data_IF_627952832722
#
_entry.id   IF_627952832722
#
_cell.length_a   1.000
_cell.length_b   1.000
_cell.length_c   1.000
_cell.angle_alpha   90.00
_cell.angle_beta   90.00
_cell.angle_gamma   90.00
#
_symmetry.space_group_name_H-M   'P 1'
#
loop_
_entity.id
_entity.type
_entity.pdbx_description
1 polymer ?
#
# COMPACT_ATOMS: atom_id res chain seq x y z
N UNK A 1 -10.13 76.66 53.18
CA UNK A 1 -10.68 77.00 53.66
C UNK A 1 -11.61 77.06 51.99
N UNK A 2 -12.67 76.45 51.54
CA UNK A 2 -13.49 75.79 50.21
C UNK A 2 -13.10 74.38 49.72
N UNK A 3 -14.36 73.99 49.53
CA UNK A 3 -14.72 72.95 49.89
C UNK A 3 -14.57 71.28 49.44
N UNK A 4 -14.67 70.21 49.94
CA UNK A 4 -14.56 68.93 49.28
C UNK A 4 -15.66 68.54 49.11
N UNK A 5 -15.54 68.00 47.64
CA UNK A 5 -16.46 67.57 46.46
C UNK A 5 -16.70 66.21 46.43
N UNK A 6 -18.25 65.85 46.82
CA UNK A 6 -18.62 64.64 47.28
C UNK A 6 -18.65 63.47 46.13
N UNK A 7 -18.30 62.73 46.40
CA UNK A 7 -18.70 61.53 45.95
C UNK A 7 -19.72 60.51 45.17
N UNK A 8 -19.97 60.77 44.12
CA UNK A 8 -21.10 59.63 43.44
C UNK A 8 -21.05 58.61 44.34
N UNK A 9 -22.25 58.00 44.44
CA UNK A 9 -22.73 56.92 44.60
C UNK A 9 -22.86 56.07 43.52
N UNK A 10 -22.20 54.92 43.82
CA UNK A 10 -22.03 53.84 42.72
C UNK A 10 -23.79 53.14 42.36
N UNK A 11 -23.43 52.81 40.87
CA UNK A 11 -24.61 52.51 40.45
C UNK A 11 -24.86 50.91 40.69
N UNK A 12 -26.42 50.40 41.56
CA UNK A 12 -26.79 48.74 41.04
C UNK A 12 -26.63 48.41 40.28
N UNK A 13 -26.26 46.99 40.12
CA UNK A 13 -26.18 46.06 38.82
C UNK A 13 -27.67 45.95 38.35
N UNK A 14 -28.43 46.37 37.28
CA UNK A 14 -29.26 45.96 36.51
C UNK A 14 -29.81 44.31 36.56
N UNK A 15 -30.96 43.75 36.68
CA UNK A 15 -31.16 42.46 36.68
C UNK A 15 -31.25 41.80 35.64
N UNK A 16 -30.49 40.71 35.64
CA UNK A 16 -30.10 40.27 33.72
C UNK A 16 -31.80 39.40 33.81
N UNK A 17 -32.07 39.88 32.59
CA UNK A 17 -33.77 39.57 31.76
C UNK A 17 -33.27 37.79 31.73
N UNK A 18 -34.81 37.30 32.05
CA UNK A 18 -34.88 36.08 31.95
C UNK A 18 -34.78 35.49 30.56
N UNK A 19 -34.51 34.29 30.00
CA UNK A 19 -34.50 34.04 28.36
C UNK A 19 -35.75 33.68 28.17
N UNK A 20 -36.14 34.05 27.24
CA UNK A 20 -37.31 33.66 26.34
C UNK A 20 -37.71 32.61 26.75
N UNK A 21 -38.90 31.87 26.27
CA UNK A 21 -39.44 30.11 26.34
C UNK A 21 -38.85 30.17 24.62
N UNK A 22 -38.66 28.71 24.41
CA UNK A 22 -38.28 28.27 23.10
C UNK A 22 -39.17 27.42 22.84
N UNK A 23 -40.01 28.09 21.53
CA UNK A 23 -40.86 27.70 20.68
C UNK A 23 -40.89 25.71 20.38
N UNK A 24 -41.46 25.09 20.85
CA UNK A 24 -41.43 23.50 20.10
C UNK A 24 -41.31 23.42 19.13
N UNK A 25 -40.98 22.59 18.50
CA UNK A 25 -40.76 22.49 16.71
C UNK A 25 -41.90 21.45 16.46
N UNK A 26 -42.44 22.48 15.69
CA UNK A 26 -43.61 21.95 14.75
C UNK A 26 -43.74 20.27 14.33
N UNK A 27 -45.38 19.75 14.12
CA UNK A 27 -44.74 18.48 14.03
C UNK A 27 -44.47 18.26 11.92
N UNK A 28 -43.73 16.95 11.73
CA UNK A 28 -43.22 17.25 10.76
C UNK A 28 -44.35 16.18 10.02
N UNK A 29 -44.36 16.58 8.68
CA UNK A 29 -45.96 15.90 8.04
C UNK A 29 -45.08 14.69 7.63
N UNK A 30 -46.45 13.96 7.24
CA UNK A 30 -46.18 11.92 7.03
C UNK A 30 -45.60 12.51 5.57
N UNK A 31 -44.78 11.71 4.62
CA UNK A 31 -44.70 12.12 2.98
C UNK A 31 -46.23 11.18 2.57
N UNK A 32 -46.61 11.90 1.46
CA UNK A 32 -47.65 11.34 0.62
C UNK A 32 -47.55 9.98 0.17
N UNK A 33 -48.82 9.05 -0.50
CA UNK A 33 -48.42 7.88 -1.02
C UNK A 33 -48.28 7.62 -2.06
N UNK A 34 -46.86 7.14 -2.72
CA UNK A 34 -46.37 6.99 -4.06
C UNK A 34 -47.78 6.41 -5.20
N UNK A 35 -47.82 7.12 -6.20
CA UNK A 35 -49.26 6.06 -7.37
C UNK A 35 -48.72 5.38 -7.81
N UNK A 36 -49.16 4.38 -8.36
CA UNK A 36 -49.38 2.56 -9.28
C UNK A 36 -48.90 3.28 -10.29
N UNK A 37 -48.04 2.55 -11.27
CA UNK A 37 -47.83 2.80 -12.51
C UNK A 37 -48.92 2.13 -13.58
N UNK A 38 -49.25 2.76 -14.22
CA UNK A 38 -50.28 2.73 -15.67
C UNK A 38 -49.82 1.11 -16.01
N UNK A 39 -51.14 0.77 -16.64
CA UNK A 39 -50.81 -0.08 -17.41
C UNK A 39 -50.74 -0.05 -19.12
N UNK A 40 -49.50 -1.05 -19.38
CA UNK A 40 -49.27 -1.35 -20.96
C UNK A 40 -50.01 -1.69 -21.62
N UNK A 41 -50.02 -1.07 -22.55
CA UNK A 41 -51.16 -1.64 -23.66
C UNK A 41 -50.75 -2.93 -24.62
N UNK A 42 -51.38 -3.76 -25.34
CA UNK A 42 -50.80 -4.80 -26.08
C UNK A 42 -50.43 -4.42 -27.83
N UNK A 43 -49.86 -4.94 -28.61
CA UNK A 43 -49.89 -4.47 -29.62
C UNK A 43 -50.50 -5.57 -30.84
N UNK A 44 -51.19 -4.64 -31.85
CA UNK A 44 -52.13 -5.65 -32.79
C UNK A 44 -51.39 -6.38 -33.60
N UNK A 45 -51.81 -7.90 -34.02
CA UNK A 45 -51.30 -9.00 -34.97
C UNK A 45 -51.07 -8.31 -36.41
N UNK A 46 -49.65 -8.57 -36.68
CA UNK A 46 -49.10 -8.41 -37.83
C UNK A 46 -49.72 -9.41 -39.32
N UNK A 47 -50.05 -9.06 -40.53
CA UNK A 47 -50.35 -10.14 -41.81
C UNK A 47 -49.26 -10.92 -41.83
N UNK A 48 -49.61 -12.49 -42.58
CA UNK A 48 -49.51 -13.21 -43.03
C UNK A 48 -48.11 -13.26 -44.40
N UNK A 49 -47.05 -13.73 -43.51
CA UNK A 49 -45.96 -14.42 -44.71
C UNK A 49 -46.62 -15.47 -45.29
N UNK A 50 -46.00 -15.35 -46.70
CA UNK A 50 -46.15 -16.92 -47.14
C UNK A 50 -45.35 -18.39 -46.71
N UNK A 51 -45.62 -19.39 -46.47
CA UNK A 51 -45.18 -20.14 -45.89
C UNK A 51 -44.44 -20.88 -46.92
N UNK A 52 -43.17 -21.33 -47.01
CA UNK A 52 -42.30 -21.74 -47.84
C UNK A 52 -42.14 -23.44 -47.31
N UNK A 53 -42.30 -24.17 -48.08
CA UNK A 53 -42.39 -25.68 -47.63
C UNK A 53 -41.28 -26.38 -47.29
N UNK A 54 -41.56 -27.46 -46.27
CA UNK A 54 -40.08 -27.79 -45.21
C UNK A 54 -39.46 -28.57 -46.29
N UNK A 55 -39.65 -28.72 -47.42
CA UNK A 55 -38.63 -29.10 -48.77
C UNK A 55 -37.91 -28.05 -49.31
N UNK A 56 -38.49 -26.85 -49.52
CA UNK A 56 -38.15 -25.55 -50.06
C UNK A 56 -37.11 -25.39 -49.39
N UNK A 57 -37.29 -25.20 -48.00
CA UNK A 57 -36.19 -24.79 -46.58
C UNK A 57 -34.96 -25.43 -46.77
N UNK A 58 -35.20 -26.94 -46.49
CA UNK A 58 -34.25 -27.92 -46.59
C UNK A 58 -33.58 -27.71 -48.16
N UNK A 59 -33.60 -28.11 -48.77
CA UNK A 59 -32.94 -27.20 -50.23
C UNK A 59 -32.18 -26.52 -49.87
N UNK A 60 -32.84 -25.43 -49.44
CA UNK A 60 -32.07 -23.64 -49.22
C UNK A 60 -30.91 -24.11 -48.08
N UNK A 61 -31.37 -24.57 -47.61
CA UNK A 61 -29.99 -24.86 -46.04
C UNK A 61 -29.01 -25.58 -46.56
N UNK A 62 -29.03 -26.73 -47.32
CA UNK A 62 -28.41 -27.55 -48.18
C UNK A 62 -27.38 -27.13 -49.13
N UNK A 63 -28.03 -26.07 -49.48
CA UNK A 63 -27.63 -25.17 -50.87
C UNK A 63 -26.41 -24.48 -50.12
N UNK A 64 -26.85 -23.72 -49.39
CA UNK A 64 -26.08 -22.80 -48.29
C UNK A 64 -24.88 -23.35 -47.53
N UNK A 65 -24.97 -24.62 -46.83
CA UNK A 65 -24.17 -25.60 -46.45
C UNK A 65 -22.96 -26.04 -47.51
N UNK A 66 -23.55 -26.35 -48.33
CA UNK A 66 -23.02 -27.11 -49.58
C UNK A 66 -21.65 -25.46 -49.80
N UNK A 67 -22.32 -24.07 -50.14
CA UNK A 67 -21.24 -23.36 -50.47
C UNK A 67 -20.86 -22.84 -49.63
N UNK A 68 -20.83 -22.88 -47.81
CA UNK A 68 -20.40 -22.57 -46.63
C UNK A 68 -18.91 -23.61 -46.32
N UNK A 69 -18.97 -24.53 -46.58
CA UNK A 69 -17.90 -25.95 -46.25
C UNK A 69 -17.37 -25.92 -48.05
N UNK A 70 -17.65 -25.49 -49.15
CA UNK A 70 -16.52 -24.97 -50.54
C UNK A 70 -15.42 -23.67 -49.84
N UNK A 71 -16.28 -22.59 -49.46
CA UNK A 71 -15.66 -21.40 -48.67
C UNK A 71 -14.53 -22.17 -47.79
N UNK A 72 -14.79 -22.75 -46.84
CA UNK A 72 -13.90 -23.15 -45.62
C UNK A 72 -12.67 -24.19 -46.15
N UNK A 73 -13.20 -24.61 -47.35
CA UNK A 73 -11.63 -25.50 -47.70
C UNK A 73 -10.73 -24.40 -48.53
N UNK A 74 -11.42 -23.72 -49.57
CA UNK A 74 -10.57 -22.66 -50.14
C UNK A 74 -10.03 -21.72 -49.26
N UNK A 75 -10.31 -21.30 -48.27
CA UNK A 75 -9.56 -21.22 -46.89
C UNK A 75 -8.48 -21.76 -46.77
N UNK A 76 -8.80 -22.71 -46.13
CA UNK A 76 -7.54 -23.85 -45.24
C UNK A 76 -6.69 -23.86 -46.62
N UNK A 77 -7.18 -24.17 -48.09
CA UNK A 77 -5.70 -24.12 -49.05
C UNK A 77 -5.27 -23.01 -49.30
N UNK A 78 -5.81 -22.05 -49.61
CA UNK A 78 -5.07 -20.73 -49.01
C UNK A 78 -4.28 -20.52 -47.92
N UNK A 79 -4.65 -20.86 -46.85
CA UNK A 79 -3.77 -20.60 -45.67
C UNK A 79 -2.23 -21.76 -45.81
N UNK A 80 -3.00 -23.14 -46.22
CA UNK A 80 -1.84 -24.28 -46.27
C UNK A 80 -0.63 -23.65 -47.64
N UNK A 81 -0.87 -22.90 -48.73
CA UNK A 81 -0.04 -22.47 -49.40
C UNK A 81 0.33 -21.24 -49.01
N UNK A 82 0.22 -19.95 -47.93
CA UNK A 82 0.44 -19.05 -47.72
C UNK A 82 1.80 -20.17 -46.42
N UNK A 83 1.54 -20.53 -45.87
CA UNK A 83 2.60 -21.04 -44.70
C UNK A 83 3.43 -22.43 -45.59
N UNK A 84 3.21 -22.86 -46.93
CA UNK A 84 4.08 -23.65 -47.39
C UNK A 84 5.52 -22.72 -47.95
N UNK A 85 4.66 -21.18 -48.62
CA UNK A 85 5.45 -20.53 -49.51
C UNK A 85 6.69 -19.68 -48.20
N UNK A 86 5.65 -19.13 -46.96
CA UNK A 86 6.26 -18.56 -45.88
C UNK A 86 7.77 -19.53 -45.32
N UNK A 87 7.24 -20.94 -45.13
CA UNK A 87 8.38 -21.44 -44.51
C UNK A 87 9.37 -21.90 -46.17
N UNK A 88 9.30 -21.85 -47.31
CA UNK A 88 10.50 -21.84 -48.59
C UNK A 88 11.13 -20.71 -48.60
N UNK A 89 10.70 -19.31 -47.78
CA UNK A 89 11.24 -18.48 -48.09
C UNK A 89 12.20 -18.10 -46.42
N UNK A 90 11.49 -18.95 -45.62
CA UNK A 90 12.37 -18.89 -44.27
C UNK A 90 13.41 -19.32 -44.51
N UNK A 91 13.79 -20.99 -45.07
CA UNK A 91 14.56 -22.02 -45.54
C UNK A 91 15.31 -20.82 -46.60
N UNK A 92 15.08 -20.26 -47.54
CA UNK A 92 16.16 -19.94 -48.00
C UNK A 92 16.70 -18.39 -47.70
N UNK A 93 16.07 -17.40 -47.21
CA UNK A 93 16.85 -16.82 -46.26
C UNK A 93 18.02 -17.56 -44.96
N UNK A 94 17.38 -19.02 -44.58
CA UNK A 94 18.43 -19.56 -43.78
C UNK A 94 19.58 -20.03 -44.56
N UNK A 95 19.55 -20.20 -45.55
CA UNK A 95 20.26 -20.96 -46.65
C UNK A 95 21.14 -20.02 -47.20
N UNK A 96 21.33 -18.04 -47.63
CA UNK A 96 21.46 -17.24 -47.31
C UNK A 96 22.23 -16.95 -46.34
N UNK A 97 21.93 -17.10 -45.51
CA UNK A 97 22.93 -16.53 -43.89
C UNK A 97 23.77 -17.52 -43.59
N UNK A 98 23.49 -18.80 -44.00
CA UNK A 98 24.89 -20.00 -43.75
C UNK A 98 25.99 -19.58 -44.94
N UNK A 99 25.73 -18.72 -45.76
CA UNK A 99 26.92 -18.60 -46.86
C UNK A 99 27.86 -17.55 -46.33
N UNK A 100 27.58 -16.77 -45.64
CA UNK A 100 28.74 -16.15 -44.91
C UNK A 100 29.20 -15.94 -43.45
N UNK A 101 30.07 -17.12 -43.48
CA UNK A 101 31.03 -17.49 -42.85
C UNK A 101 31.72 -16.18 -42.30
N UNK A 102 31.87 -15.79 -40.97
CA UNK A 102 32.91 -15.01 -40.30
C UNK A 102 32.49 -15.39 -38.43
N UNK A 103 31.80 -16.15 -38.13
CA UNK A 103 31.40 -15.79 -36.84
C UNK A 103 31.28 -17.66 -36.34
N UNK A 104 31.79 -18.17 -36.50
CA UNK A 104 31.97 -19.92 -35.61
C UNK A 104 32.22 -19.76 -34.10
N UNK A 105 32.88 -18.75 -33.97
CA UNK A 105 33.02 -18.32 -32.28
C UNK A 105 31.33 -17.90 -31.69
N UNK A 106 30.86 -17.18 -32.78
CA UNK A 106 29.92 -16.51 -32.07
C UNK A 106 28.60 -17.35 -32.07
N UNK A 107 28.62 -18.51 -32.78
CA UNK A 107 27.62 -20.08 -33.27
C UNK A 107 28.16 -20.73 -32.16
N UNK A 108 29.08 -20.74 -31.61
CA UNK A 108 29.86 -21.42 -30.35
C UNK A 108 29.10 -21.07 -29.12
N UNK A 109 29.29 -19.53 -29.16
CA UNK A 109 29.08 -18.85 -27.76
C UNK A 109 27.37 -19.01 -27.53
N UNK A 110 26.55 -19.52 -28.74
CA UNK A 110 25.24 -19.23 -28.74
C UNK A 110 25.01 -20.63 -28.26
N UNK A 111 25.42 -21.75 -28.99
CA UNK A 111 25.44 -22.78 -28.49
C UNK A 111 25.40 -23.85 -26.95
N UNK A 112 26.53 -22.96 -26.51
CA UNK A 112 27.58 -22.38 -24.97
C UNK A 112 26.28 -22.22 -24.30
N UNK A 113 25.58 -21.12 -24.73
CA UNK A 113 24.14 -20.16 -24.15
C UNK A 113 23.41 -21.02 -24.03
N UNK A 114 22.44 -21.77 -25.03
CA UNK A 114 21.96 -22.57 -25.36
C UNK A 114 21.90 -23.97 -24.42
N UNK A 115 22.80 -24.55 -24.61
CA UNK A 115 23.54 -25.19 -23.74
C UNK A 115 23.04 -24.99 -22.26
N UNK A 116 23.77 -24.08 -21.99
CA UNK A 116 23.31 -23.61 -20.25
C UNK A 116 21.74 -23.57 -20.45
N UNK A 117 21.10 -22.52 -21.00
CA UNK A 117 19.51 -23.07 -21.07
C UNK A 117 18.89 -23.90 -21.32
N UNK A 118 19.64 -24.97 -21.99
CA UNK A 118 18.76 -26.42 -22.11
C UNK A 118 19.24 -26.98 -20.42
N UNK A 119 20.06 -27.03 -19.59
CA UNK A 119 20.64 -27.25 -18.44
C UNK A 119 20.03 -26.46 -17.70
N UNK A 120 19.47 -25.79 -17.19
CA UNK A 120 18.66 -24.96 -16.94
C UNK A 120 17.30 -25.31 -16.71
N UNK A 121 16.94 -25.47 -18.00
CA UNK A 121 15.64 -26.16 -18.57
C UNK A 121 15.73 -27.06 -17.97
N UNK A 122 16.41 -28.59 -17.89
CA UNK A 122 16.52 -29.95 -17.62
C UNK A 122 16.80 -29.94 -16.22
N UNK A 123 16.78 -28.66 -15.39
CA UNK A 123 17.38 -29.13 -13.74
C UNK A 123 15.83 -28.28 -13.73
N UNK A 124 14.99 -27.35 -13.93
CA UNK A 124 13.55 -26.87 -13.86
C UNK A 124 12.73 -27.73 -14.44
N UNK A 125 12.73 -29.09 -15.29
CA UNK A 125 12.49 -29.81 -15.44
C UNK A 125 11.95 -31.47 -14.87
N UNK A 126 13.88 -31.52 -14.56
CA UNK A 126 14.09 -32.63 -13.85
C UNK A 126 13.70 -32.57 -11.83
N UNK A 127 12.88 -31.84 -11.36
CA UNK A 127 12.39 -32.15 -9.96
C UNK A 127 11.14 -32.45 -9.82
N UNK A 128 11.74 -33.65 -9.06
CA UNK A 128 10.17 -34.63 -8.64
C UNK A 128 8.84 -33.77 -8.21
N UNK A 129 7.85 -33.82 -9.06
CA UNK A 129 6.67 -33.31 -8.28
C UNK A 129 5.62 -33.54 -6.76
N UNK A 130 6.96 -34.09 -6.10
CA UNK A 130 6.09 -34.75 -5.08
C UNK A 130 6.85 -33.77 -3.79
N UNK A 131 7.54 -32.65 -4.33
CA UNK A 131 7.83 -31.61 -3.44
C UNK A 131 8.11 -30.27 -4.06
N UNK A 132 6.70 -30.00 -4.30
CA UNK A 132 6.73 -28.32 -5.19
C UNK A 132 7.21 -27.35 -4.31
N UNK A 133 8.69 -27.21 -5.20
CA UNK A 133 9.35 -26.45 -4.46
C UNK A 133 9.06 -24.98 -5.62
N UNK A 134 8.53 -23.87 -4.96
CA UNK A 134 8.23 -22.22 -5.20
C UNK A 134 9.71 -21.84 -6.01
N UNK A 135 9.88 -21.60 -6.94
CA UNK A 135 11.39 -20.52 -7.35
C UNK A 135 11.38 -19.00 -6.64
N UNK A 136 12.06 -18.24 -6.49
CA UNK A 136 12.04 -16.93 -6.37
C UNK A 136 10.74 -16.13 -7.03
N UNK A 137 11.11 -15.91 -8.23
CA UNK A 137 10.39 -15.28 -9.26
C UNK A 137 9.20 -15.61 -9.06
N UNK A 138 8.33 -17.04 -8.45
CA UNK A 138 6.92 -17.28 -8.33
C UNK A 138 6.29 -17.12 -7.05
N UNK A 139 7.03 -16.84 -6.29
CA UNK A 139 6.76 -17.06 -4.55
C UNK A 139 6.84 -14.88 -4.65
N UNK A 140 7.70 -14.21 -5.14
CA UNK A 140 7.46 -12.96 -5.13
C UNK A 140 6.06 -12.14 -5.81
N UNK A 141 5.94 -13.13 -6.86
CA UNK A 141 4.85 -12.83 -7.77
C UNK A 141 3.46 -13.38 -7.08
N UNK A 142 3.65 -14.49 -5.85
CA UNK A 142 2.37 -14.61 -5.42
C UNK A 142 2.11 -13.39 -3.92
N UNK A 143 3.70 -13.01 -3.69
CA UNK A 143 2.94 -11.91 -2.93
C UNK A 143 2.98 -10.42 -3.91
N UNK A 144 2.47 -10.48 -5.02
CA UNK A 144 2.42 -9.02 -5.59
C UNK A 144 3.18 -8.19 -5.83
N UNK A 145 4.47 -8.74 -5.96
CA UNK A 145 5.48 -7.66 -6.44
C UNK A 145 5.48 -7.38 -8.09
N UNK A 146 5.33 -6.43 -8.22
CA UNK A 146 5.05 -5.90 -9.74
C UNK A 146 6.56 -6.71 -10.73
N UNK A 147 5.82 -6.95 -11.87
CA UNK A 147 6.52 -7.68 -13.00
C UNK A 147 7.65 -6.73 -13.28
N UNK A 148 7.93 -5.57 -13.43
CA UNK A 148 8.86 -4.34 -13.73
C UNK A 148 9.61 -4.75 -12.69
N UNK A 149 9.80 -5.27 -11.39
CA UNK A 149 10.54 -5.30 -10.18
C UNK A 149 10.96 -6.89 -10.41
N UNK A 150 10.60 -7.67 -10.67
CA UNK A 150 10.77 -8.91 -11.20
C UNK A 150 11.84 -9.38 -11.96
N UNK A 151 11.34 -8.67 -13.37
CA UNK A 151 12.59 -8.23 -14.35
C UNK A 151 13.40 -7.98 -14.39
N UNK A 152 13.61 -6.63 -12.85
CA UNK A 152 14.73 -5.86 -13.09
C UNK A 152 15.73 -6.56 -12.04
N UNK A 153 14.79 -7.28 -11.28
CA UNK A 153 15.93 -7.92 -10.18
C UNK A 153 16.45 -9.21 -11.32
N UNK A 154 15.90 -9.90 -11.71
CA UNK A 154 16.31 -10.74 -12.75
C UNK A 154 17.32 -10.49 -13.59
N UNK A 155 17.74 -9.20 -13.88
CA UNK A 155 18.43 -8.43 -14.36
C UNK A 155 20.01 -8.43 -14.22
N UNK A 156 19.81 -8.13 -12.83
CA UNK A 156 20.94 -7.77 -12.02
C UNK A 156 21.73 -8.73 -11.25
N UNK A 157 20.52 -9.87 -11.35
CA UNK A 157 21.12 -10.88 -10.62
C UNK A 157 22.14 -12.25 -11.27
N UNK A 158 22.79 -13.09 -11.28
CA UNK A 158 23.76 -14.21 -11.73
C UNK A 158 22.28 -15.08 -12.58
N UNK A 159 22.69 -15.49 -13.76
CA UNK A 159 21.49 -16.16 -14.02
C UNK A 159 21.17 -17.35 -13.93
N UNK A 160 19.77 -17.05 -13.89
CA UNK A 160 19.18 -18.43 -12.53
C UNK A 160 18.93 -18.27 -11.35
N UNK A 161 19.58 -17.34 -10.73
CA UNK A 161 19.46 -17.25 -9.00
C UNK A 161 17.83 -16.45 -8.92
N UNK A 162 17.03 -16.13 -9.47
CA UNK A 162 15.67 -16.22 -9.42
C UNK A 162 14.93 -17.41 -9.58
N UNK A 163 15.49 -18.27 -10.68
CA UNK A 163 14.64 -19.51 -10.75
C UNK A 163 14.78 -20.69 -9.73
N UNK A 164 16.36 -20.37 -8.94
CA UNK A 164 16.24 -21.36 -7.53
C UNK A 164 15.05 -21.55 -6.85
N UNK A 165 15.13 -22.45 -5.94
CA UNK A 165 14.04 -22.84 -4.54
C UNK A 165 14.54 -21.56 -4.01
N UNK A 166 12.82 -20.70 -3.41
CA UNK A 166 13.48 -19.47 -2.66
C UNK A 166 13.40 -19.72 -1.24
N UNK A 167 13.86 -21.23 -0.41
CA UNK A 167 14.60 -20.61 0.52
C UNK A 167 16.14 -21.16 0.19
N UNK A 168 17.17 -21.46 -1.35
CA UNK A 168 17.96 -21.83 -1.30
C UNK A 168 18.91 -19.96 -0.93
N UNK A 169 20.04 -20.37 -0.86
CA UNK A 169 20.98 -19.09 -0.15
C UNK A 169 20.86 -18.06 -1.39
N UNK A 170 21.11 -18.79 -2.61
CA UNK A 170 21.35 -17.60 -3.58
C UNK A 170 19.78 -17.04 -3.84
N UNK A 171 18.89 -17.63 -3.73
CA UNK A 171 17.56 -16.89 -3.91
C UNK A 171 17.44 -15.99 -2.32
N UNK A 172 17.62 -16.27 -1.33
CA UNK A 172 17.94 -14.73 -0.53
C UNK A 172 18.56 -13.54 -0.78
N UNK A 173 19.96 -14.47 -0.85
CA UNK A 173 20.97 -13.57 -0.74
C UNK A 173 20.83 -12.56 -2.36
N UNK A 174 19.99 -12.77 -3.47
CA UNK A 174 19.14 -12.38 -4.19
C UNK A 174 18.62 -11.00 -4.41
N UNK A 175 17.37 -11.64 -3.43
CA UNK A 175 16.31 -10.70 -2.78
C UNK A 175 16.98 -9.38 -1.96
N UNK A 176 18.09 -10.30 -0.94
CA UNK A 176 18.80 -9.20 -0.15
C UNK A 176 19.45 -8.21 -0.50
N UNK A 177 20.06 -8.59 -1.49
CA UNK A 177 20.97 -7.50 -2.66
C UNK A 177 20.14 -6.36 -3.29
N UNK A 178 19.13 -7.13 -3.72
CA UNK A 178 18.10 -6.13 -4.48
C UNK A 178 17.30 -5.29 -3.30
N UNK A 179 16.86 -5.66 -2.13
CA UNK A 179 16.31 -4.93 -1.16
C UNK A 179 17.34 -3.54 -0.76
N UNK A 180 18.77 -4.35 -0.72
CA UNK A 180 19.54 -3.15 -0.25
C UNK A 180 19.97 -1.99 -1.06
N UNK A 181 19.64 -2.45 -2.53
CA UNK A 181 20.30 -1.15 -3.41
C UNK A 181 18.73 -0.75 -3.68
N UNK A 182 17.80 -1.17 -3.58
CA UNK A 182 17.13 -0.57 -4.28
C UNK A 182 15.54 0.36 -2.79
N UNK A 183 15.42 -0.51 -1.93
CA UNK A 183 14.94 0.51 -0.47
C UNK A 183 15.77 0.97 -0.12
N UNK A 184 15.53 1.92 0.51
CA UNK A 184 16.21 3.11 2.11
C UNK A 184 15.75 2.53 2.98
N UNK A 185 16.71 2.09 4.19
CA UNK A 185 16.35 1.26 5.42
C UNK A 185 17.01 2.28 6.36
N UNK A 186 15.91 2.67 7.26
CA UNK A 186 16.67 3.40 8.78
C UNK A 186 16.39 2.74 9.66
N UNK A 187 17.74 2.73 10.28
CA UNK A 187 17.76 1.96 12.12
C UNK A 187 16.87 3.07 12.89
N UNK A 188 15.95 2.41 12.48
CA UNK A 188 14.35 3.08 13.40
C UNK A 188 14.74 4.42 14.05
N UNK A 189 14.27 5.12 15.16
CA UNK A 189 14.93 6.06 15.74
C UNK A 189 15.78 6.87 16.35
N UNK A 190 16.84 7.58 15.96
CA UNK A 190 17.99 7.56 16.76
C UNK A 190 17.68 8.88 17.85
N UNK A 191 18.59 8.65 19.27
CA UNK A 191 18.24 9.70 20.27
C UNK A 191 19.71 10.42 19.50
N UNK A 192 19.17 11.67 20.90
CA UNK A 192 19.96 12.94 20.66
C UNK A 192 21.41 12.03 21.33
N UNK A 193 22.93 12.77 20.90
CA UNK A 193 23.91 12.91 22.16
C UNK A 193 23.52 14.25 22.88
N UNK A 194 22.96 14.74 22.54
CA UNK A 194 22.68 15.89 23.60
C UNK A 194 21.29 16.12 23.23
N UNK A 195 20.09 16.47 24.07
CA UNK A 195 19.02 17.08 24.17
C UNK A 195 18.06 16.36 23.33
N UNK A 196 16.37 16.37 23.50
CA UNK A 196 15.68 15.95 23.05
C UNK A 196 16.12 15.28 21.83
N UNK A 197 14.95 14.38 21.52
CA UNK A 197 14.48 13.41 20.55
C UNK A 197 12.82 13.63 20.33
N UNK A 198 12.62 14.41 19.13
CA UNK A 198 10.74 14.55 18.92
C UNK A 198 10.31 13.30 17.84
N UNK A 199 9.68 12.83 17.94
CA UNK A 199 9.28 12.37 17.00
C UNK A 199 7.97 12.25 17.10
N UNK A 200 7.18 12.07 15.55
CA UNK A 200 5.44 12.15 15.64
C UNK A 200 4.92 11.51 14.45
N UNK A 201 3.86 10.41 14.89
CA UNK A 201 3.44 9.33 14.08
C UNK A 201 1.97 9.86 13.54
N UNK A 202 2.09 9.70 12.19
CA UNK A 202 1.26 10.56 11.41
C UNK A 202 0.54 9.65 10.40
N UNK A 203 -0.46 9.94 9.45
CA UNK A 203 -0.95 8.75 8.87
C UNK A 203 -2.92 9.06 8.52
N UNK A 204 -3.42 8.29 8.03
CA UNK A 204 -4.74 7.65 8.02
C UNK A 204 -5.47 7.07 9.24
N UNK A 205 -7.11 7.27 9.39
CA UNK A 205 -7.44 6.73 10.57
C UNK A 205 -7.26 5.37 10.37
N UNK A 206 -6.87 4.21 11.59
CA UNK A 206 -7.14 2.94 11.45
C UNK A 206 -5.78 2.25 11.40
N UNK A 207 -4.70 2.72 11.06
CA UNK A 207 -4.08 2.24 10.58
C UNK A 207 -2.58 1.90 11.63
N UNK A 208 -2.62 2.22 12.76
CA UNK A 208 -2.69 1.46 14.22
C UNK A 208 -1.11 2.76 14.49
N UNK A 209 -1.39 3.74 14.51
CA UNK A 209 -0.40 5.04 15.45
C UNK A 209 -0.50 5.07 16.51
N UNK A 210 -1.70 4.79 17.17
CA UNK A 210 -1.18 4.82 18.62
C UNK A 210 -0.75 3.45 19.45
N UNK A 211 -0.75 2.17 18.82
CA UNK A 211 -0.09 1.29 19.01
C UNK A 211 0.82 0.94 18.42
N UNK A 212 1.45 1.51 17.35
CA UNK A 212 2.89 1.25 17.27
C UNK A 212 3.67 2.35 17.59
N UNK A 213 3.69 3.44 18.51
CA UNK A 213 3.65 4.61 19.19
C UNK A 213 3.99 3.85 20.64
N UNK A 214 2.81 3.05 21.25
CA UNK A 214 3.51 2.56 22.10
C UNK A 214 4.41 1.53 22.27
N UNK A 215 4.63 0.63 21.24
CA UNK A 215 5.47 -0.53 20.87
C UNK A 215 6.81 0.24 21.01
N UNK A 216 6.89 1.15 20.24
CA UNK A 216 8.17 2.52 20.18
C UNK A 216 8.76 2.64 21.39
N UNK A 217 7.06 3.45 22.23
CA UNK A 217 7.88 4.16 23.55
C UNK A 217 8.60 2.57 24.91
N UNK A 218 7.65 1.78 24.87
CA UNK A 218 7.93 0.18 25.17
C UNK A 218 9.06 -0.08 25.32
N UNK A 219 9.64 -0.12 24.01
CA UNK A 219 11.33 -0.23 23.66
C UNK A 219 12.02 0.02 23.88
N UNK A 220 11.81 1.59 24.07
CA UNK A 220 12.85 2.76 24.49
C UNK A 220 13.18 2.78 26.18
N UNK A 221 11.90 2.40 26.99
CA UNK A 221 11.87 2.31 27.92
C UNK A 221 12.52 1.17 29.22
N UNK A 222 12.26 0.12 28.21
CA UNK A 222 12.43 -1.38 28.64
C UNK A 222 13.75 -1.69 28.20
N UNK A 223 13.98 -1.79 27.12
CA UNK A 223 15.64 -2.38 26.75
C UNK A 223 16.67 -1.51 26.78
N UNK A 224 16.01 0.07 26.88
CA UNK A 224 16.97 1.15 26.65
C UNK A 224 17.43 2.21 27.43
N UNK A 225 16.21 1.87 28.48
CA UNK A 225 16.28 2.59 30.04
C UNK A 225 16.44 4.38 29.47
N UNK A 226 15.59 4.49 28.15
CA UNK A 226 15.41 5.94 28.07
C UNK A 226 14.37 6.81 28.86
N UNK A 227 14.68 7.84 29.24
CA UNK A 227 13.60 8.97 29.33
C UNK A 227 12.86 9.59 28.62
N UNK A 228 11.49 8.89 28.31
CA UNK A 228 10.37 8.97 27.24
C UNK A 228 9.31 9.55 28.15
N UNK A 229 8.87 11.09 27.44
CA UNK A 229 7.51 11.56 27.33
C UNK A 229 6.59 11.46 26.14
N UNK A 230 5.26 10.86 26.38
CA UNK A 230 4.11 10.87 25.51
C UNK A 230 3.27 12.16 25.73
N UNK A 231 3.57 12.60 24.14
CA UNK A 231 2.22 13.89 23.78
C UNK A 231 1.02 13.30 22.75
N UNK A 232 -0.43 13.44 22.93
CA UNK A 232 -1.26 12.93 22.15
C UNK A 232 -2.19 14.39 21.84
N UNK A 233 -2.28 14.42 20.71
CA UNK A 233 -3.28 15.59 19.75
C UNK A 233 -4.39 14.67 18.83
N UNK A 234 -4.35 12.90 19.58
CA UNK A 234 -5.44 12.69 18.98
C UNK A 234 -7.16 12.42 19.87
N UNK A 235 -7.05 13.73 19.52
CA UNK A 235 -8.73 14.42 20.90
C UNK A 235 -10.15 13.92 20.25
N UNK A 236 -9.58 13.80 19.02
CA UNK A 236 -11.20 13.61 18.20
C UNK A 236 -11.79 12.18 19.01
N UNK A 237 -10.71 11.06 19.33
CA UNK A 237 -11.04 9.31 19.20
C UNK A 237 -10.97 9.04 21.14
N UNK A 238 -11.97 9.42 21.79
CA UNK A 238 -11.88 9.41 23.26
C UNK A 238 -10.97 8.17 23.85
N UNK A 239 -11.53 6.87 23.08
CA UNK A 239 -10.51 6.16 23.21
C UNK A 239 -9.20 6.12 22.69
N UNK A 240 -8.56 6.58 22.22
CA UNK A 240 -6.92 7.06 22.01
C UNK A 240 -6.47 7.19 22.96
N UNK A 241 -6.99 8.29 23.45
CA UNK A 241 -6.34 9.21 24.77
C UNK A 241 -6.24 8.07 26.15
N UNK A 242 -7.41 7.27 26.06
CA UNK A 242 -7.57 6.18 27.39
C UNK A 242 -6.60 5.42 27.08
N UNK A 243 -6.08 4.77 26.05
CA UNK A 243 -5.91 3.63 25.66
C UNK A 243 -4.38 4.29 25.31
N UNK A 244 -3.78 5.39 24.98
CA UNK A 244 -2.10 5.51 25.50
C UNK A 244 -1.65 6.11 27.06
N UNK A 245 -3.07 6.32 27.50
CA UNK A 245 -3.01 6.99 28.71
C UNK A 245 -2.69 5.44 29.89
N UNK A 246 -3.21 4.31 29.48
CA UNK A 246 -3.18 3.25 29.85
C UNK A 246 -1.46 2.63 29.62
N UNK A 247 -1.27 2.86 28.87
CA UNK A 247 0.09 2.30 28.31
C UNK A 247 1.39 3.41 29.44
N UNK A 248 0.86 4.78 29.00
CA UNK A 248 1.79 5.63 29.95
C UNK A 248 1.89 5.42 31.36
N UNK A 249 0.83 4.89 31.91
CA UNK A 249 0.35 4.47 33.64
C UNK A 249 1.64 3.15 33.52
N UNK A 250 1.02 2.30 32.93
CA UNK A 250 2.10 0.95 33.16
C UNK A 250 3.17 1.63 33.11
N UNK A 251 3.90 2.22 32.09
CA UNK A 251 5.05 2.26 32.03
C UNK A 251 5.65 3.51 32.54
N UNK A 252 4.80 4.41 33.95
CA UNK A 252 5.26 5.17 34.49
C UNK A 252 5.74 6.32 32.85
N UNK A 253 4.95 6.81 32.26
CA UNK A 253 5.68 7.87 31.40
C UNK A 253 4.55 9.40 31.51
N UNK A 254 5.76 10.01 31.55
CA UNK A 254 4.37 11.46 31.36
C UNK A 254 3.76 11.74 30.42
N UNK A 255 2.81 11.74 30.39
CA UNK A 255 1.38 11.90 29.17
C UNK A 255 0.68 12.90 29.16
N UNK A 256 1.00 14.35 27.94
CA UNK A 256 0.18 15.70 27.64
C UNK A 256 -0.67 15.19 26.81
N UNK A 257 -1.45 15.80 27.01
CA UNK A 257 -2.97 16.14 25.75
C UNK A 257 -3.05 17.74 25.73
N UNK A 258 -2.63 17.53 24.44
CA UNK A 258 -2.67 18.78 23.35
C UNK A 258 -3.86 18.96 22.10
N UNK A 259 -4.26 20.52 22.54
CA UNK A 259 -5.70 20.59 21.28
C UNK A 259 -4.99 21.40 20.06
N UNK A 260 -4.20 22.49 20.63
CA UNK A 260 -3.55 23.51 19.69
C UNK A 260 -1.96 23.53 19.16
N UNK A 261 -1.94 23.83 18.47
CA UNK A 261 -0.28 23.96 18.19
C UNK A 261 0.74 24.85 18.97
N UNK A 262 -0.20 25.82 20.04
CA UNK A 262 0.48 26.87 20.95
C UNK A 262 0.60 25.20 22.30
N UNK A 263 -0.03 24.57 22.37
CA UNK A 263 -0.31 23.28 23.91
C UNK A 263 0.85 22.86 22.94
N UNK A 264 1.19 22.00 21.75
CA UNK A 264 1.96 21.11 21.60
C UNK A 264 3.74 22.07 21.75
N UNK A 265 3.76 23.41 21.35
CA UNK A 265 5.42 23.78 21.64
C UNK A 265 5.23 24.36 23.10
N UNK A 266 4.33 24.08 23.56
CA UNK A 266 4.12 24.21 25.66
C UNK A 266 4.78 22.75 25.95
N UNK A 267 3.94 21.98 25.30
CA UNK A 267 4.38 20.21 26.31
C UNK A 267 6.18 20.01 25.76
N UNK A 268 6.54 20.48 24.73
CA UNK A 268 7.91 20.02 23.87
C UNK A 268 8.79 20.91 24.71
N UNK A 269 8.31 22.04 24.83
CA UNK A 269 9.33 22.80 25.90
C UNK A 269 9.25 22.73 27.37
N UNK A 270 8.12 22.23 27.83
CA UNK A 270 8.24 21.41 29.62
C UNK A 270 8.86 19.97 28.82
N UNK A 271 8.92 19.06 28.12
CA UNK A 271 9.32 17.59 28.42
C UNK A 271 10.63 17.83 27.61
N UNK A 272 11.77 19.50 27.76
CA UNK A 272 13.31 19.07 26.71
C UNK A 272 13.97 18.59 27.28
N UNK A 273 13.93 18.23 28.72
CA UNK A 273 14.74 17.21 29.37
C UNK A 273 14.87 16.05 29.46
N UNK A 274 13.62 15.42 28.64
CA UNK A 274 13.63 14.07 28.71
C UNK A 274 14.55 14.20 27.08
N UNK A 275 15.40 12.38 26.73
CA UNK A 275 15.92 12.10 25.84
C UNK A 275 14.81 12.22 24.57
N UNK A 276 13.57 11.52 24.79
CA UNK A 276 12.82 11.18 23.85
C UNK A 276 11.58 11.77 24.17
N UNK A 277 10.24 12.65 23.03
CA UNK A 277 9.25 12.99 23.09
C UNK A 277 8.67 12.01 22.06
N UNK A 278 7.47 11.60 22.28
CA UNK A 278 6.24 10.73 20.90
C UNK A 278 5.30 11.26 21.35
N UNK A 279 4.99 11.74 19.56
CA UNK A 279 3.52 12.54 19.87
C UNK A 279 2.69 11.79 18.57
N UNK A 280 1.24 11.43 19.34
CA UNK A 280 0.35 10.69 18.90
C UNK A 280 -0.61 11.69 17.87
N UNK A 281 -0.37 11.42 17.02
CA UNK A 281 -1.87 12.57 15.85
C UNK A 281 -2.87 11.84 15.43
N UNK A 282 -4.23 12.69 15.33
CA UNK A 282 -5.40 11.89 14.91
C UNK A 282 -5.34 11.58 13.71
N UNK A 283 -5.95 10.68 13.22
CA UNK A 283 -5.86 10.06 11.88
C UNK A 283 -6.12 11.10 10.81
N UNK A 284 -6.00 11.39 9.21
CA UNK A 284 -6.28 12.52 8.71
C UNK A 284 -6.70 11.61 7.04
N UNK A 285 -7.69 11.51 6.82
CA UNK A 285 -8.02 11.18 5.51
C UNK A 285 -7.25 12.22 3.99
N UNK A 286 -6.66 11.65 3.16
CA UNK A 286 -5.88 11.94 2.66
C UNK A 286 -6.75 12.61 1.23
N UNK A 287 -8.11 12.43 1.79
CA UNK A 287 -9.29 13.46 0.49
C UNK A 287 -9.51 14.64 1.36
N UNK A 288 -9.05 14.92 2.87
CA UNK A 288 -9.33 15.73 3.24
C UNK A 288 -8.51 16.93 3.60
N UNK A 289 -8.20 17.75 2.53
CA UNK A 289 -7.18 18.70 2.21
C UNK A 289 -7.06 19.72 3.31
N UNK A 290 -7.98 20.06 4.20
CA UNK A 290 -8.20 21.25 5.04
C UNK A 290 -7.83 20.25 6.60
N UNK A 291 -8.00 19.33 6.39
CA UNK A 291 -7.08 18.76 7.84
C UNK A 291 -5.47 18.30 7.82
N UNK A 292 -5.20 17.98 6.44
CA UNK A 292 -4.56 17.86 5.89
C UNK A 292 -3.08 19.40 6.25
N UNK A 293 -3.93 20.09 5.93
CA UNK A 293 -3.05 21.73 6.02
C UNK A 293 -3.02 22.02 7.83
N UNK A 294 -3.80 21.47 8.73
CA UNK A 294 -3.99 21.41 9.86
C UNK A 294 -3.44 20.77 10.74
N UNK A 295 -2.78 19.54 10.05
CA UNK A 295 -1.94 18.58 10.76
C UNK A 295 -0.42 19.26 10.15
N UNK A 296 -0.07 20.08 8.99
CA UNK A 296 0.58 20.45 8.63
C UNK A 296 1.17 21.55 9.46
N UNK A 297 0.17 22.45 9.54
CA UNK A 297 0.30 23.72 10.45
C UNK A 297 0.69 23.58 12.28
N UNK A 298 0.40 22.21 13.03
CA UNK A 298 0.15 21.56 13.64
C UNK A 298 1.79 21.39 14.14
N UNK A 299 2.12 20.79 13.17
CA UNK A 299 3.39 19.67 13.27
C UNK A 299 4.57 21.37 13.01
N UNK A 300 4.17 22.01 12.49
CA UNK A 300 5.32 23.63 12.28
C UNK A 300 5.61 23.97 13.07
N UNK A 301 5.24 23.57 14.65
CA UNK A 301 5.33 24.60 15.58
C UNK A 301 7.01 24.25 15.97
N UNK A 302 7.55 23.23 15.48
CA UNK A 302 9.01 22.83 15.64
C UNK A 302 9.53 22.04 14.80
N UNK A 303 10.46 22.63 13.94
CA UNK A 303 11.45 22.24 13.17
C UNK A 303 12.40 21.03 13.17
N UNK A 304 12.30 20.52 14.35
CA UNK A 304 12.91 19.25 14.64
C UNK A 304 12.39 18.08 15.23
N UNK A 305 10.66 18.16 15.05
CA UNK A 305 9.96 17.11 14.26
C UNK A 305 10.03 15.94 14.00
N UNK A 306 10.62 14.93 13.78
CA UNK A 306 11.11 13.81 12.86
C UNK A 306 9.40 12.94 12.66
N UNK A 307 9.14 13.07 11.60
CA UNK A 307 7.97 12.71 10.70
C UNK A 307 7.42 11.69 10.27
N UNK A 308 7.17 10.12 10.79
CA UNK A 308 6.91 8.89 10.40
C UNK A 308 5.61 8.77 9.73
N UNK A 309 5.55 8.92 8.52
CA UNK A 309 4.49 8.38 8.20
C UNK A 309 4.13 6.85 8.23
N UNK A 310 2.78 6.66 8.53
CA UNK A 310 2.45 4.93 9.39
C UNK A 310 1.29 4.57 8.30
N UNK A 311 1.60 3.47 7.31
CA UNK A 311 0.81 3.45 6.28
C UNK A 311 0.36 1.40 7.01
N UNK A 312 -0.71 0.91 6.37
CA UNK A 312 -1.06 -0.36 6.94
C UNK A 312 -0.50 -1.65 5.48
N UNK A 313 -0.06 -2.50 6.00
CA UNK A 313 -0.28 -3.29 5.11
C UNK A 313 -1.14 -3.58 4.26
N UNK A 314 -2.45 -3.88 4.58
CA UNK A 314 -3.62 -4.02 4.20
C UNK A 314 -4.44 -3.16 3.00
N UNK A 315 -3.27 -2.26 3.35
CA UNK A 315 -4.54 -1.24 2.66
C UNK A 315 -4.18 -1.39 1.36
N UNK A 316 -5.42 -0.93 -0.10
CA UNK A 316 -4.74 -1.27 -1.22
C UNK A 316 -3.78 -0.39 -2.41
N UNK A 317 -2.36 -1.32 -3.21
CA UNK A 317 -1.75 -0.92 -3.85
C UNK A 317 -1.62 0.68 -4.22
N UNK A 318 -2.85 1.32 -4.69
CA UNK A 318 -3.37 2.51 -5.47
C UNK A 318 -3.68 3.20 -4.73
N UNK A 319 -4.52 2.98 -3.49
CA UNK A 319 -4.46 4.12 -1.96
C UNK A 319 -3.25 4.36 -1.00
N UNK A 320 -2.53 3.25 -1.04
CA UNK A 320 -1.61 3.13 -0.07
C UNK A 320 -0.14 4.42 -0.98
N UNK A 321 -0.85 4.49 -2.39
CA UNK A 321 0.47 5.43 -3.41
C UNK A 321 -0.07 6.27 -3.25
N UNK A 322 -1.76 6.99 -3.70
CA UNK A 322 -2.18 7.80 -2.93
C UNK A 322 -2.52 8.45 -1.77
N UNK A 323 -1.88 7.73 -0.68
CA UNK A 323 -1.60 8.31 0.83
C UNK A 323 0.16 9.00 0.94
N UNK A 324 0.59 7.87 0.00
CA UNK A 324 2.32 8.11 0.34
C UNK A 324 2.25 9.48 -0.64
N UNK A 325 1.80 10.07 -1.38
CA UNK A 325 1.86 11.47 -2.80
C UNK A 325 1.09 12.49 -1.45
N UNK A 326 -0.36 12.25 -0.94
CA UNK A 326 -0.95 13.33 -0.61
C UNK A 326 -0.11 13.75 0.60
N UNK A 327 0.41 13.00 1.95
CA UNK A 327 1.00 13.45 2.77
C UNK A 327 2.70 13.92 2.65
N UNK A 328 3.02 14.03 1.26
CA UNK A 328 4.11 14.76 0.72
C UNK A 328 3.64 16.30 1.38
N UNK A 329 2.77 16.78 1.34
CA UNK A 329 2.52 18.25 2.02
C UNK A 329 2.84 18.51 3.38
N UNK A 330 2.95 17.69 4.26
CA UNK A 330 3.02 17.45 5.61
C UNK A 330 4.98 17.30 5.82
N UNK A 331 5.23 16.72 5.31
CA UNK A 331 7.03 16.42 4.52
C UNK A 331 7.29 15.38 5.56
N UNK A 332 6.80 14.10 5.36
CA UNK A 332 7.18 12.98 6.43
C UNK A 332 9.05 12.72 5.49
N UNK A 333 9.74 11.94 7.07
CA UNK A 333 11.20 11.92 7.27
C UNK A 333 11.46 10.65 6.63
N UNK A 334 10.34 9.35 7.18
CA UNK A 334 10.44 8.13 7.19
C UNK A 334 8.86 7.43 7.22
N UNK A 335 8.78 6.20 6.70
CA UNK A 335 7.82 5.26 6.72
C UNK A 335 7.64 3.81 7.52
N UNK A 336 6.45 3.77 8.51
CA UNK A 336 6.36 2.56 8.74
C UNK A 336 5.28 1.85 8.56
N UNK A 337 5.53 0.02 7.89
CA UNK A 337 4.03 -0.30 7.60
C UNK A 337 4.01 -1.13 9.00
N UNK A 338 2.53 -1.44 9.10
CA UNK A 338 1.99 -1.98 9.75
C UNK A 338 1.00 -2.69 9.61
N UNK A 339 0.79 -3.53 10.51
CA UNK A 339 -0.44 -4.72 9.96
C UNK A 339 -0.24 -5.69 9.06
N UNK A 340 1.30 -6.58 9.05
CA UNK A 340 1.90 -7.17 8.18
C UNK A 340 1.56 -8.37 8.60
N UNK A 341 1.05 -9.00 9.37
CA UNK A 341 0.22 -10.15 9.96
C UNK A 341 -1.19 -10.38 9.59
N UNK A 342 -1.52 -9.42 8.85
CA UNK A 342 -3.21 -8.69 8.69
C UNK A 342 -3.24 -9.18 6.96
N UNK A 343 -2.27 -9.58 6.07
CA UNK A 343 -2.32 -9.73 4.92
C UNK A 343 -1.67 -10.53 4.34
N UNK A 344 -1.77 -11.11 3.40
CA UNK A 344 -1.34 -12.35 2.49
C UNK A 344 0.15 -11.94 1.89
N UNK A 345 0.09 -10.80 1.46
CA UNK A 345 0.99 -10.13 0.11
C UNK A 345 1.60 -9.05 1.02
N UNK A 346 2.96 -8.75 0.78
CA UNK A 346 3.78 -7.89 0.81
C UNK A 346 4.38 -7.33 0.12
N UNK A 347 4.52 -7.17 -1.21
CA UNK A 347 5.05 -7.02 -2.20
C UNK A 347 4.79 -5.32 -2.25
N UNK A 348 3.61 -4.81 -2.16
CA UNK A 348 3.32 -3.60 -1.77
C UNK A 348 4.74 -2.58 -1.18
N UNK A 349 5.04 -3.05 -0.36
CA UNK A 349 5.84 -2.51 0.51
C UNK A 349 7.10 -2.32 -0.52
N UNK A 350 7.70 -3.27 -1.39
CA UNK A 350 8.87 -3.13 -2.41
C UNK A 350 8.22 -2.24 -3.71
N UNK A 351 6.96 -2.53 -4.01
CA UNK A 351 6.77 -1.57 -4.97
C UNK A 351 6.36 -0.39 -4.77
N UNK A 352 6.15 -0.07 -3.94
CA UNK A 352 6.52 1.45 -3.39
C UNK A 352 7.19 2.27 -2.83
N UNK A 353 8.43 1.73 -2.49
CA UNK A 353 9.32 1.79 -1.92
C UNK A 353 10.64 2.07 -2.91
N UNK A 354 10.80 0.96 -4.01
CA UNK A 354 11.46 0.79 -5.02
C UNK A 354 12.50 2.52 -5.04
N UNK A 355 11.06 3.41 -5.60
CA UNK A 355 11.89 4.74 -6.20
C UNK A 355 11.17 5.78 -4.79
N UNK A 356 11.32 5.02 -4.35
CA UNK A 356 10.47 6.17 -3.07
C UNK A 356 12.28 7.02 -2.18
N UNK A 357 11.90 8.28 -2.08
CA UNK A 357 12.72 8.97 -1.09
C UNK A 357 12.72 8.62 0.50
N UNK A 358 11.74 8.15 0.66
CA UNK A 358 11.45 8.16 2.31
C UNK A 358 12.15 6.40 2.45
N UNK A 359 12.91 6.60 3.59
CA UNK A 359 13.39 5.26 4.74
C UNK A 359 12.45 4.96 5.30
N UNK A 360 12.39 3.28 4.83
CA UNK A 360 11.08 2.51 5.71
C UNK A 360 12.26 2.24 7.20
N UNK A 361 11.79 2.72 8.30
CA UNK A 361 12.39 2.88 9.50
C UNK A 361 11.22 1.59 10.78
N UNK A 362 10.39 1.20 10.31
CA UNK A 362 9.76 0.04 11.27
C UNK A 362 9.01 -0.75 10.54
N UNK A 363 8.74 -1.97 11.04
CA UNK A 363 8.15 -2.53 10.28
C UNK A 363 7.03 -3.61 11.51
N UNK A 364 5.21 -3.22 11.53
CA UNK A 364 4.82 -4.27 13.22
C UNK A 364 4.18 -5.17 12.59
N UNK A 365 4.70 -6.32 13.00
CA UNK A 365 4.27 -7.93 12.71
C UNK A 365 3.22 -8.49 14.27
N UNK A 366 2.44 -8.41 13.83
CA UNK A 366 1.15 -8.52 15.54
C UNK A 366 1.01 -7.57 16.16
N UNK A 367 -0.05 -7.87 17.40
CA UNK A 367 -0.54 -7.16 18.14
C UNK A 367 0.33 -6.66 19.29
N UNK A 368 0.69 -7.48 19.58
CA UNK A 368 1.69 -7.33 21.38
C UNK A 368 2.30 -6.29 21.25
N UNK A 369 2.63 -5.64 22.71
CA UNK A 369 3.21 -4.49 23.36
C UNK A 369 4.08 -5.29 24.09
N UNK A 370 5.70 -4.93 23.96
CA UNK A 370 5.95 -4.47 22.92
C UNK A 370 6.65 -4.79 21.89
N UNK A 371 6.75 -6.84 21.65
CA UNK A 371 7.22 -7.75 21.14
C UNK A 371 6.91 -7.32 19.34
N UNK A 372 5.60 -6.80 19.18
CA UNK A 372 5.11 -6.84 17.83
C UNK A 372 5.79 -6.13 16.86
N UNK A 373 6.82 -5.58 16.88
CA UNK A 373 7.79 -4.27 16.15
C UNK A 373 9.11 -4.42 15.51
N UNK A 374 9.50 -4.57 14.44
CA UNK A 374 10.71 -4.86 14.06
C UNK A 374 11.64 -3.26 13.89
N UNK A 375 12.90 -3.32 13.79
CA UNK A 375 13.28 -1.88 12.75
C UNK A 375 13.39 -2.91 11.19
N UNK A 376 13.13 -1.68 10.58
CA UNK A 376 13.45 -2.53 9.45
C UNK A 376 14.75 -2.32 8.98
N UNK A 377 15.21 -4.03 8.27
CA UNK A 377 16.50 -4.19 7.29
C UNK A 377 16.20 -4.67 6.22
N UNK A 378 16.75 -4.82 5.24
CA UNK A 378 16.73 -5.93 3.97
C UNK A 378 17.01 -7.61 4.71
N UNK A 379 17.26 -7.87 5.57
CA UNK A 379 17.33 -9.40 5.98
C UNK A 379 16.10 -9.26 6.70
N UNK A 380 15.33 -7.99 7.59
CA UNK A 380 14.00 -8.22 8.30
C UNK A 380 12.73 -8.37 7.29
N UNK A 381 12.91 -7.88 6.32
CA UNK A 381 12.04 -7.80 5.31
C UNK A 381 11.90 -9.11 4.96
N UNK A 382 13.55 -9.23 4.22
CA UNK A 382 13.61 -10.74 3.56
C UNK A 382 12.69 -11.81 4.35
N UNK A 383 13.20 -12.03 5.68
CA UNK A 383 12.48 -12.88 6.17
C UNK A 383 11.13 -13.13 6.32
N UNK A 384 10.42 -11.83 6.71
CA UNK A 384 8.81 -11.57 6.63
C UNK A 384 8.25 -11.97 5.56
N UNK A 385 8.59 -11.39 3.99
CA UNK A 385 8.34 -11.95 2.91
C UNK A 385 8.54 -13.45 2.82
N UNK A 386 9.81 -13.96 2.94
CA UNK A 386 9.91 -15.61 2.62
C UNK A 386 8.98 -16.43 3.65
N UNK A 387 8.96 -15.93 4.71
CA UNK A 387 7.94 -16.38 6.09
C UNK A 387 6.37 -16.64 4.99
N UNK A 388 5.66 -15.88 5.22
CA UNK A 388 4.54 -15.58 3.77
C UNK A 388 4.21 -16.31 3.22
N UNK A 389 5.86 -16.66 2.35
CA UNK A 389 5.96 -17.68 1.09
C UNK A 389 5.37 -18.99 1.87
N UNK A 390 5.73 -19.47 2.92
CA UNK A 390 5.90 -20.48 4.19
C UNK A 390 4.11 -20.63 4.56
N UNK A 391 3.94 -19.68 4.88
CA UNK A 391 2.19 -19.77 5.09
C UNK A 391 0.94 -20.28 3.85
N UNK A 392 1.09 -20.03 3.00
CA UNK A 392 0.68 -20.13 1.29
C UNK A 392 0.62 -21.28 0.78
#
# INVERSE_FOLDING_TARGET
SAPVEETAPAEEPTPAEEPAPVDEPAPVAEPAPVAEPAPVDEPAPIEQQQTFTQEQMAQTQAMIMAQFNQMQMMQQAAIAQAQAQAQAQAQMQIQQTVADTSNDEKIKRLEEEIAQMKALLAEVLGRDPKKGNLTLHEALKLQEVDEDVLTEMATQSNAGDTLVDVHATAAKSTLLNYLNDHVKFADGIKLNRHGVRIVALLGTTGVGKTTTLAKIAAKFVLEQRTNVALITADTYRISAVEQLKTYSDILELPLEIVYSPAELASAIERHRTKELILIDTAGRSQHNEYQMRELEEFLRVNPRIEKHLVISATTKFTDAKNIMNKFLQVNPDKIIFTKTDETGSLGMIINLLRDSKYALSYITIGQSVPDDIERATADVLTNILLKKVDEM
#
